data_IF_060918947644
#
_entry.id   IF_060918947644
#
_cell.length_a   1.000
_cell.length_b   1.000
_cell.length_c   1.000
_cell.angle_alpha   90.00
_cell.angle_beta   90.00
_cell.angle_gamma   90.00
#
_symmetry.space_group_name_H-M   'P 1'
#
loop_
_entity.id
_entity.type
_entity.pdbx_description
1 polymer ?
#
# COMPACT_ATOMS: atom_id res chain seq x y z
N UNK A 1 -7.02 -9.78 -0.27
CA UNK A 1 -6.54 -9.02 -2.19
C UNK A 1 -7.84 -9.93 -3.40
N UNK A 2 -7.54 -10.98 -3.60
CA UNK A 2 -8.24 -12.28 -4.48
C UNK A 2 -10.14 -11.93 -4.61
N UNK A 3 -10.56 -11.46 -3.29
CA UNK A 3 -11.80 -11.58 -3.04
C UNK A 3 -12.00 -9.68 -3.03
N UNK A 4 -11.41 -9.04 -2.88
CA UNK A 4 -11.36 -7.20 -3.38
C UNK A 4 -11.11 -7.28 -4.82
N UNK A 5 -10.23 -8.14 -5.49
CA UNK A 5 -10.44 -7.85 -7.15
C UNK A 5 -11.64 -8.16 -8.01
N UNK A 6 -11.91 -9.86 -7.11
CA UNK A 6 -13.30 -9.58 -7.78
C UNK A 6 -14.36 -9.33 -7.09
N UNK A 7 -14.51 -8.77 -5.85
CA UNK A 7 -15.48 -7.40 -5.71
C UNK A 7 -15.19 -6.58 -6.81
N UNK A 8 -14.51 -6.06 -7.42
CA UNK A 8 -14.10 -4.52 -7.88
C UNK A 8 -14.44 -5.36 -9.47
N UNK A 9 -14.35 -6.12 -9.87
CA UNK A 9 -14.27 -6.99 -11.52
C UNK A 9 -15.00 -8.17 -11.59
N UNK A 10 -16.10 -8.80 -11.13
CA UNK A 10 -17.26 -10.10 -10.85
C UNK A 10 -16.59 -10.52 -12.19
N UNK A 11 -16.67 -9.51 -13.43
CA UNK A 11 -16.51 -10.50 -14.70
C UNK A 11 -15.29 -10.84 -15.30
N UNK A 12 -14.18 -10.28 -14.67
CA UNK A 12 -12.83 -10.62 -14.96
C UNK A 12 -12.11 -12.05 -15.02
N UNK A 13 -13.13 -12.85 -14.81
CA UNK A 13 -12.59 -14.18 -15.54
C UNK A 13 -13.59 -14.55 -16.78
N UNK A 14 -14.30 -14.21 -17.02
CA UNK A 14 -15.73 -14.13 -18.09
C UNK A 14 -14.96 -13.15 -19.42
N UNK A 15 -14.53 -12.08 -18.79
CA UNK A 15 -13.83 -10.98 -19.78
C UNK A 15 -12.38 -11.52 -20.48
N UNK A 16 -11.84 -11.71 -19.38
CA UNK A 16 -10.45 -12.31 -19.71
C UNK A 16 -10.52 -13.81 -20.83
N UNK A 17 -11.57 -14.90 -20.31
CA UNK A 17 -11.63 -15.56 -21.28
C UNK A 17 -12.20 -15.28 -22.73
N UNK A 18 -12.96 -13.94 -22.95
CA UNK A 18 -13.58 -13.45 -23.86
C UNK A 18 -12.46 -12.81 -24.92
N UNK A 19 -11.27 -12.38 -24.03
CA UNK A 19 -10.35 -11.36 -24.64
C UNK A 19 -9.13 -12.84 -24.95
N UNK A 20 -9.49 -13.85 -24.75
CA UNK A 20 -8.48 -15.08 -25.25
C UNK A 20 -7.40 -14.85 -23.83
N UNK A 21 -7.13 -14.38 -22.72
CA UNK A 21 -6.30 -13.91 -22.13
C UNK A 21 -5.28 -12.43 -22.31
N UNK A 22 -5.66 -11.85 -23.06
CA UNK A 22 -5.05 -10.41 -23.54
C UNK A 22 -4.82 -10.20 -22.03
N UNK A 23 -2.92 -9.63 -22.11
CA UNK A 23 -2.83 -8.46 -20.58
C UNK A 23 -3.58 -7.04 -20.31
N UNK A 24 -4.25 -6.81 -21.17
CA UNK A 24 -5.30 -5.58 -20.86
C UNK A 24 -6.17 -5.61 -20.05
N UNK A 25 -7.04 -7.33 -20.07
CA UNK A 25 -8.40 -7.55 -19.74
C UNK A 25 -8.81 -7.34 -18.55
N UNK A 26 -7.62 -6.88 -17.46
CA UNK A 26 -8.02 -6.72 -16.27
C UNK A 26 -8.67 -5.46 -16.72
N UNK A 27 -7.59 -4.33 -17.11
CA UNK A 27 -7.78 -2.83 -16.83
C UNK A 27 -8.27 -2.21 -17.98
N UNK A 28 -9.30 -2.94 -18.92
CA UNK A 28 -9.38 -2.46 -20.47
C UNK A 28 -10.06 -1.44 -20.61
N UNK A 29 -10.63 -0.66 -19.76
CA UNK A 29 -11.86 0.64 -19.77
C UNK A 29 -10.97 1.89 -18.54
N UNK A 30 -11.50 2.95 -18.62
CA UNK A 30 -10.85 3.99 -17.92
C UNK A 30 -11.77 3.95 -16.35
N UNK A 31 -12.90 3.26 -16.38
CA UNK A 31 -13.88 2.68 -14.65
C UNK A 31 -12.74 1.99 -14.45
N UNK A 32 -12.35 0.44 -14.95
CA UNK A 32 -11.45 -0.42 -13.88
C UNK A 32 -10.65 0.24 -13.85
N UNK A 33 -9.59 0.94 -14.64
CA UNK A 33 -8.38 1.76 -14.17
C UNK A 33 -8.63 2.94 -13.33
N UNK A 34 -9.96 3.63 -13.46
CA UNK A 34 -9.98 4.24 -11.86
C UNK A 34 -10.17 3.78 -10.86
N UNK A 35 -11.43 2.68 -10.78
CA UNK A 35 -11.44 1.88 -10.02
C UNK A 35 -10.44 1.32 -8.85
N UNK A 36 -9.18 0.33 -9.89
CA UNK A 36 -8.19 -0.23 -9.39
C UNK A 36 -7.48 1.06 -8.89
N UNK A 37 -6.80 1.94 -9.62
CA UNK A 37 -5.66 2.35 -8.61
C UNK A 37 -5.89 4.11 -8.52
N UNK A 38 -7.49 4.50 -8.39
CA UNK A 38 -7.31 6.04 -8.47
C UNK A 38 -8.41 6.26 -7.74
N UNK A 39 -8.48 7.07 -6.84
CA UNK A 39 -10.11 7.67 -6.05
C UNK A 39 -10.91 8.16 -7.02
N UNK A 40 -12.14 7.77 -6.84
CA UNK A 40 -13.44 8.40 -7.27
C UNK A 40 -13.61 10.09 -7.81
N UNK A 41 -12.60 11.00 -7.32
CA UNK A 41 -12.18 12.01 -7.43
C UNK A 41 -11.35 12.42 -8.73
N UNK A 42 -10.37 11.69 -8.93
CA UNK A 42 -9.49 11.61 -10.16
C UNK A 42 -10.30 12.24 -11.20
N UNK A 43 -9.18 12.76 -12.41
CA UNK A 43 -10.67 13.01 -13.28
C UNK A 43 -10.07 12.16 -14.41
N UNK A 44 -11.15 12.22 -14.89
CA UNK A 44 -11.49 10.81 -16.16
C UNK A 44 -10.50 11.03 -17.28
N UNK A 45 -10.58 12.55 -17.60
CA UNK A 45 -9.51 12.69 -18.70
C UNK A 45 -8.28 12.59 -18.56
N UNK A 46 -7.56 12.49 -17.04
CA UNK A 46 -5.96 11.98 -16.68
C UNK A 46 -6.14 10.62 -16.83
N UNK A 47 -7.06 9.77 -16.68
CA UNK A 47 -6.62 8.32 -16.42
C UNK A 47 -6.64 7.75 -17.84
N UNK A 48 -7.19 8.27 -18.58
CA UNK A 48 -7.34 8.46 -20.85
C UNK A 48 -5.70 8.99 -20.74
N UNK A 49 -4.81 9.37 -20.41
CA UNK A 49 -4.30 10.06 -20.95
C UNK A 49 -2.93 9.12 -20.01
N UNK A 50 -3.13 8.60 -18.48
CA UNK A 50 -2.33 7.39 -17.81
C UNK A 50 -2.49 6.16 -18.53
N UNK A 51 -3.52 5.36 -19.40
CA UNK A 51 -3.52 4.02 -19.83
C UNK A 51 -2.88 4.08 -20.96
N UNK A 52 -2.78 5.43 -21.93
CA UNK A 52 -2.06 5.44 -23.01
C UNK A 52 -0.34 5.19 -22.65
N UNK A 53 -0.04 5.70 -21.48
CA UNK A 53 1.51 5.00 -21.10
C UNK A 53 1.20 3.83 -20.25
N UNK A 54 0.37 3.03 -19.42
CA UNK A 54 0.16 1.80 -19.50
C UNK A 54 0.96 0.51 -19.83
N UNK A 55 2.28 -0.18 -19.84
CA UNK A 55 2.33 -0.97 -20.65
C UNK A 55 1.21 -2.20 -20.24
N UNK A 56 1.07 -2.80 -21.50
CA UNK A 56 0.10 -3.46 -21.78
C UNK A 56 0.17 -4.72 -20.83
N UNK A 57 1.72 -5.00 -20.79
CA UNK A 57 2.00 -6.75 -20.30
C UNK A 57 2.01 -6.43 -18.76
N UNK A 58 2.48 -4.87 -18.17
CA UNK A 58 2.67 -4.88 -16.94
C UNK A 58 1.52 -4.78 -16.03
N UNK A 59 0.03 -4.88 -16.90
CA UNK A 59 -1.06 -4.55 -16.60
C UNK A 59 -2.10 -5.78 -15.82
N UNK A 60 -1.44 -6.80 -16.31
CA UNK A 60 -1.56 -8.39 -15.83
C UNK A 60 -0.62 -9.30 -14.67
N UNK A 61 0.40 -8.28 -14.88
CA UNK A 61 1.49 -8.52 -13.93
C UNK A 61 1.32 -8.13 -12.52
N UNK A 62 0.88 -6.77 -12.48
CA UNK A 62 0.48 -5.82 -10.93
C UNK A 62 -0.25 -6.76 -10.31
N UNK A 63 -1.86 -7.13 -10.48
CA UNK A 63 -2.35 -8.07 -9.61
C UNK A 63 -1.95 -9.08 -9.43
N UNK A 64 -1.32 -10.06 -10.69
CA UNK A 64 -0.32 -11.50 -10.05
C UNK A 64 0.50 -11.15 -9.28
N UNK A 65 1.02 -9.81 -9.35
CA UNK A 65 2.29 -9.70 -7.79
C UNK A 65 1.77 -9.17 -6.74
N UNK A 66 0.77 -9.00 -6.72
CA UNK A 66 -0.27 -8.75 -5.77
C UNK A 66 -1.03 -9.77 -5.12
N UNK A 67 -1.24 -10.85 -5.59
CA UNK A 67 -1.99 -12.29 -5.37
C UNK A 67 -1.28 -13.32 -4.96
N UNK A 68 0.20 -13.10 -5.16
CA UNK A 68 1.33 -14.63 -4.19
C UNK A 68 0.92 -15.64 -4.54
N UNK A 69 1.01 -16.59 -3.88
CA UNK A 69 0.85 -17.92 -3.78
C UNK A 69 -0.52 -18.34 -4.08
N UNK A 70 -1.38 -18.18 -4.81
CA UNK A 70 -2.69 -19.01 -4.65
C UNK A 70 -2.74 -20.15 -3.60
N UNK A 71 -2.51 -21.30 -4.19
CA UNK A 71 -2.40 -21.97 -3.19
C UNK A 71 -2.03 -21.89 -1.50
N UNK A 72 -1.05 -21.05 -1.15
CA UNK A 72 -0.73 -20.51 0.19
C UNK A 72 -2.18 -19.93 0.87
N UNK A 73 -2.65 -18.58 -0.18
CA UNK A 73 -3.81 -18.11 -0.08
C UNK A 73 -5.22 -18.53 0.42
N UNK A 74 -5.44 -19.75 -0.46
CA UNK A 74 -6.44 -21.13 0.04
C UNK A 74 -6.04 -21.16 1.11
N UNK A 75 -4.91 -21.57 1.80
CA UNK A 75 -4.69 -22.03 3.22
C UNK A 75 -4.66 -21.24 4.36
N UNK A 76 -4.93 -19.69 3.87
CA UNK A 76 -4.62 -18.95 4.90
C UNK A 76 -3.36 -18.14 5.16
N UNK A 77 -2.23 -18.84 4.33
CA UNK A 77 -0.61 -18.75 4.47
C UNK A 77 -0.03 -18.25 3.66
N UNK A 78 -1.07 -16.86 3.22
CA UNK A 78 0.19 -16.12 2.04
C UNK A 78 0.78 -15.09 2.31
N UNK A 79 2.09 -15.82 2.86
CA UNK A 79 3.75 -14.95 3.19
C UNK A 79 3.91 -14.52 1.96
N UNK A 80 3.88 -12.91 1.96
CA UNK A 80 4.33 -11.85 0.82
C UNK A 80 6.30 -11.54 1.49
N UNK A 81 6.94 -11.35 1.27
CA UNK A 81 8.64 -10.57 1.65
C UNK A 81 8.48 -10.36 3.36
N UNK A 82 8.80 -11.07 3.97
CA UNK A 82 8.83 -10.97 5.19
C UNK A 82 9.07 -9.89 5.75
N UNK A 83 8.87 -8.85 6.83
CA UNK A 83 9.51 -7.98 7.44
C UNK A 83 10.75 -7.95 7.80
N UNK A 84 10.92 -9.37 8.47
CA UNK A 84 12.48 -9.33 8.91
C UNK A 84 13.21 -8.98 8.15
N UNK A 85 13.17 -9.89 7.09
CA UNK A 85 14.15 -9.66 5.76
C UNK A 85 14.69 -8.27 4.88
N UNK A 86 13.36 -7.84 5.38
CA UNK A 86 13.23 -6.55 4.82
C UNK A 86 14.04 -5.37 5.93
N UNK A 87 14.25 -5.29 6.69
CA UNK A 87 14.55 -5.02 7.83
C UNK A 87 16.33 -4.90 7.68
N UNK A 88 16.45 -6.59 7.64
CA UNK A 88 17.87 -6.88 7.76
C UNK A 88 18.86 -5.71 6.90
N UNK A 89 18.55 -5.63 5.63
CA UNK A 89 18.33 -4.65 4.36
C UNK A 89 18.46 -3.07 4.67
N UNK A 90 17.63 -2.56 5.90
CA UNK A 90 17.25 -1.26 6.21
C UNK A 90 18.29 -0.96 7.34
N UNK A 91 19.04 0.41 6.97
CA UNK A 91 19.31 1.04 8.15
C UNK A 91 18.33 1.50 9.28
N UNK A 92 18.31 0.76 10.03
CA UNK A 92 17.19 1.02 11.21
C UNK A 92 18.06 1.60 12.60
N UNK A 93 19.15 1.93 12.20
CA UNK A 93 20.18 2.10 13.55
C UNK A 93 20.51 3.67 13.18
N UNK A 94 19.80 4.21 13.42
CA UNK A 94 19.35 6.15 14.08
C UNK A 94 18.88 6.07 15.28
N UNK A 95 19.74 6.56 16.62
CA UNK A 95 19.01 7.06 17.44
C UNK A 95 17.31 6.90 17.82
N UNK A 96 17.80 5.57 19.05
CA UNK A 96 16.46 5.32 20.11
C UNK A 96 15.31 6.22 20.15
N UNK A 97 15.35 7.63 20.37
CA UNK A 97 14.29 7.98 21.32
C UNK A 97 13.64 9.33 20.22
N UNK A 98 13.13 9.05 18.94
CA UNK A 98 12.37 10.05 18.10
C UNK A 98 12.06 9.75 16.69
N UNK A 99 12.30 8.89 15.94
CA UNK A 99 12.78 7.96 14.64
C UNK A 99 11.34 7.37 14.46
N UNK A 100 10.64 7.11 13.56
CA UNK A 100 9.70 6.26 12.59
C UNK A 100 10.62 5.46 11.67
N UNK A 101 11.25 4.56 12.01
CA UNK A 101 12.64 3.79 10.82
C UNK A 101 11.29 3.61 9.04
N UNK A 102 10.42 3.04 9.78
CA UNK A 102 9.54 2.94 8.79
C UNK A 102 8.25 3.51 8.63
N UNK A 103 7.85 3.73 7.27
CA UNK A 103 6.81 4.69 7.32
C UNK A 103 5.73 4.30 6.00
N UNK A 104 4.62 4.09 6.78
CA UNK A 104 3.64 3.36 5.31
C UNK A 104 2.21 4.32 5.12
N UNK A 105 2.53 4.72 3.93
CA UNK A 105 1.33 5.41 3.02
C UNK A 105 0.55 4.66 2.70
N UNK A 106 -1.05 4.83 3.11
CA UNK A 106 -2.05 4.45 2.67
C UNK A 106 -3.24 5.62 1.68
N UNK A 107 -3.83 5.33 0.64
CA UNK A 107 -5.14 6.07 0.20
C UNK A 107 -6.37 4.81 0.57
N UNK A 108 -6.86 5.81 1.44
CA UNK A 108 -8.26 5.03 2.32
C UNK A 108 -9.42 4.74 0.89
N UNK A 109 -9.22 4.87 -0.35
CA UNK A 109 -10.14 4.34 -1.56
C UNK A 109 -9.42 3.29 -2.22
N UNK A 110 -8.39 2.79 -1.83
CA UNK A 110 -7.68 1.75 -1.95
C UNK A 110 -8.30 0.59 -2.04
N UNK A 111 -9.35 -0.44 -3.07
CA UNK A 111 -9.56 -1.34 -2.47
C UNK A 111 -8.36 -2.61 -2.37
N UNK A 112 -6.78 -2.69 -3.23
CA UNK A 112 -6.66 -3.72 -3.25
C UNK A 112 -6.14 -3.99 -2.02
N UNK A 113 -5.41 -2.91 -1.31
CA UNK A 113 -4.82 -2.65 0.38
C UNK A 113 -5.61 -1.80 1.00
N UNK A 114 -7.00 -2.33 1.48
CA UNK A 114 -7.62 -2.20 2.27
C UNK A 114 -7.17 -1.87 3.76
N UNK A 115 -7.74 -1.26 4.75
CA UNK A 115 -6.99 -0.76 5.86
C UNK A 115 -7.19 -1.88 6.62
N UNK A 116 -7.29 -3.13 6.76
CA UNK A 116 -7.22 -4.24 7.21
C UNK A 116 -5.89 -4.85 7.12
N UNK A 117 -5.22 -5.14 5.36
CA UNK A 117 -4.23 -5.61 4.84
C UNK A 117 -3.46 -4.60 5.80
N UNK A 118 -3.36 -2.97 5.54
CA UNK A 118 -2.40 -2.09 6.37
C UNK A 118 -1.94 -2.47 7.51
N UNK A 119 -3.36 -2.64 8.54
CA UNK A 119 -3.20 -2.72 10.02
C UNK A 119 -2.19 -4.00 10.09
N UNK A 120 -2.82 -5.31 9.04
CA UNK A 120 -1.77 -6.51 9.52
C UNK A 120 -0.07 -5.90 9.09
N UNK A 121 0.27 -5.35 7.81
CA UNK A 121 1.59 -4.91 7.59
C UNK A 121 2.44 -4.04 8.74
N UNK A 122 1.57 -2.63 9.23
CA UNK A 122 2.18 -2.41 10.22
C UNK A 122 1.97 -2.64 11.24
N UNK A 123 1.50 -4.05 12.02
CA UNK A 123 1.66 -5.00 13.23
C UNK A 123 2.66 -5.68 12.78
N UNK A 124 2.94 -6.54 11.30
CA UNK A 124 4.13 -7.32 11.20
C UNK A 124 5.62 -6.94 11.06
N UNK A 125 5.48 -5.47 10.43
CA UNK A 125 6.84 -4.21 10.65
C UNK A 125 6.73 -4.17 12.43
N UNK A 126 6.12 -3.79 13.15
CA UNK A 126 6.21 -3.60 14.28
C UNK A 126 6.71 -4.47 15.38
N UNK A 127 6.28 -5.89 15.17
CA UNK A 127 6.58 -6.80 15.44
C UNK A 127 8.34 -7.27 15.46
N UNK A 128 8.55 -7.26 14.06
CA UNK A 128 9.96 -7.17 13.09
C UNK A 128 10.79 -6.00 14.02
N UNK A 129 10.48 -4.69 14.66
CA UNK A 129 11.43 -4.26 14.79
C UNK A 129 11.37 -4.24 16.13
N UNK A 130 10.48 -4.64 17.22
CA UNK A 130 10.73 -5.21 18.80
C UNK A 130 11.39 -6.30 18.81
N UNK A 131 11.67 -7.16 18.06
CA UNK A 131 12.38 -8.49 17.54
C UNK A 131 13.87 -7.67 17.73
N UNK A 132 14.44 -6.83 16.36
CA UNK A 132 15.65 -6.54 16.45
C UNK A 132 15.75 -5.72 17.64
N UNK A 133 15.30 -5.00 18.35
CA UNK A 133 15.88 -4.05 19.93
C UNK A 133 15.54 -5.08 20.48
N UNK A 134 15.07 -6.30 21.05
CA UNK A 134 15.48 -7.30 22.15
C UNK A 134 17.25 -7.95 21.46
N UNK A 135 17.09 -7.77 20.80
CA UNK A 135 18.29 -8.37 19.73
C UNK A 135 19.48 -7.52 20.17
N UNK A 136 18.90 -6.17 20.01
CA UNK A 136 20.24 -4.84 20.20
C UNK A 136 20.44 -4.33 21.92
N UNK A 137 19.36 -4.41 22.74
CA UNK A 137 20.36 -4.38 23.81
C UNK A 137 19.34 -3.16 24.04
N UNK A 138 18.74 -2.36 23.41
CA UNK A 138 18.26 -1.17 23.79
C UNK A 138 16.59 -1.19 23.96
N UNK A 139 16.35 -1.10 25.37
CA UNK A 139 14.71 -1.01 25.73
C UNK A 139 14.20 0.39 26.07
N UNK A 140 13.31 0.52 25.21
CA UNK A 140 12.84 2.19 25.02
C UNK A 140 11.73 2.23 24.40
N UNK A 141 10.22 1.69 25.09
CA UNK A 141 9.27 2.97 25.14
C UNK A 141 8.02 3.31 24.01
N UNK A 142 6.64 2.74 24.42
CA UNK A 142 5.43 2.43 23.16
C UNK A 142 5.03 3.93 23.64
N UNK A 143 5.44 5.07 23.31
CA UNK A 143 4.80 6.23 23.00
C UNK A 143 4.00 5.54 22.01
N UNK A 144 2.83 6.20 21.77
CA UNK A 144 1.86 6.36 20.89
C UNK A 144 1.25 7.40 20.41
N UNK A 145 1.97 8.62 19.71
CA UNK A 145 1.51 9.67 19.20
C UNK A 145 0.50 9.50 17.51
N UNK A 146 -0.89 9.85 18.09
CA UNK A 146 -1.64 9.97 16.93
C UNK A 146 -2.08 11.59 16.53
N UNK A 147 -1.81 11.97 15.85
CA UNK A 147 -1.72 13.52 15.47
C UNK A 147 -2.59 13.47 14.42
N UNK A 148 -4.67 13.49 14.59
CA UNK A 148 -5.06 13.43 13.69
C UNK A 148 -5.54 14.94 13.44
N UNK A 149 -5.73 15.38 12.25
CA UNK A 149 -6.73 16.24 11.36
C UNK A 149 -5.41 17.42 11.00
N UNK A 150 -5.17 17.55 10.08
CA UNK A 150 -5.63 18.77 9.15
C UNK A 150 -5.46 18.21 7.70
N UNK A 151 -6.48 18.52 7.07
CA UNK A 151 -6.65 18.26 5.65
C UNK A 151 -6.67 16.73 4.95
N UNK A 152 -7.57 15.89 5.64
CA UNK A 152 -7.99 14.61 4.82
C UNK A 152 -6.62 13.68 5.29
N UNK A 153 -5.68 13.94 5.98
CA UNK A 153 -4.71 13.04 6.62
C UNK A 153 -4.84 12.11 7.96
N UNK A 154 -4.96 10.85 8.54
CA UNK A 154 -4.93 10.55 9.52
C UNK A 154 -3.35 10.29 10.08
N UNK A 155 -2.54 10.40 10.90
CA UNK A 155 -0.84 10.19 11.22
C UNK A 155 -1.03 9.32 12.75
N UNK A 156 -0.47 7.82 12.40
CA UNK A 156 -0.35 7.08 13.94
C UNK A 156 1.20 6.82 13.56
N UNK A 157 2.15 7.34 14.75
CA UNK A 157 3.53 6.57 14.78
C UNK A 157 3.38 5.81 16.55
N UNK A 158 3.61 4.47 16.08
CA UNK A 158 3.29 3.48 17.18
C UNK A 158 4.42 2.24 16.53
N UNK A 159 5.45 1.77 18.06
CA UNK A 159 6.35 1.17 17.59
C UNK A 159 6.93 1.02 16.63
N UNK A 160 7.78 2.58 16.77
CA UNK A 160 9.09 3.14 15.31
C UNK A 160 8.16 2.61 14.01
N UNK A 161 7.03 2.49 13.84
CA UNK A 161 6.11 2.86 12.36
C UNK A 161 4.80 3.63 12.25
N UNK A 162 5.35 4.31 11.62
CA UNK A 162 4.51 5.82 11.33
C UNK A 162 3.14 5.03 9.78
N UNK A 163 2.39 5.33 10.07
CA UNK A 163 1.27 4.65 9.03
C UNK A 163 0.36 5.94 9.13
N UNK A 164 0.40 6.24 8.01
CA UNK A 164 -0.04 8.02 7.27
C UNK A 164 -1.40 7.23 6.67
N UNK A 165 -2.54 7.55 6.85
CA UNK A 165 -3.81 7.41 6.11
C UNK A 165 -4.23 8.65 5.29
N UNK A 166 -4.47 8.77 3.86
CA UNK A 166 -4.83 9.35 3.22
C UNK A 166 -6.53 9.25 2.59
N UNK A 167 -7.59 10.45 3.09
CA UNK A 167 -8.59 10.16 2.70
C UNK A 167 -9.06 11.00 1.27
N UNK A 168 -9.42 10.09 0.39
CA UNK A 168 -9.64 10.59 -0.95
C UNK A 168 -9.13 10.18 -2.09
N UNK A 169 -7.85 9.38 -1.90
CA UNK A 169 -6.77 8.91 -2.18
C UNK A 169 -6.87 7.31 -2.52
N UNK A 170 -7.22 6.50 -4.11
CA UNK A 170 -6.81 5.41 -4.27
C UNK A 170 -5.11 4.65 -4.33
N UNK A 171 -4.96 3.35 -5.11
CA UNK A 171 -4.02 3.05 -4.64
C UNK A 171 -2.23 3.53 -4.97
N UNK A 172 -2.70 4.47 -6.32
CA UNK A 172 -1.46 5.01 -6.84
C UNK A 172 -1.38 6.10 -6.18
N UNK A 173 -1.18 6.73 -5.26
CA UNK A 173 -1.10 7.66 -4.16
C UNK A 173 -0.40 8.75 -4.73
N UNK A 174 0.91 8.59 -5.56
CA UNK A 174 1.85 9.57 -6.44
C UNK A 174 1.13 10.14 -6.99
N UNK A 175 -0.13 9.60 -8.15
CA UNK A 175 -0.40 9.96 -9.18
C UNK A 175 -1.92 10.44 -8.95
N UNK A 176 -2.18 9.94 -7.58
CA UNK A 176 -3.32 10.77 -7.13
C UNK A 176 -4.27 12.08 -6.68
N UNK A 177 -5.22 12.77 -6.47
CA UNK A 177 -5.25 13.50 -5.88
C UNK A 177 -4.48 14.31 -5.15
N UNK A 178 -4.09 13.40 -3.93
CA UNK A 178 -3.69 13.65 -2.94
C UNK A 178 -2.02 13.29 -2.76
N UNK A 179 -1.57 13.94 -4.65
CA UNK A 179 0.16 13.31 -4.32
C UNK A 179 0.61 14.39 -3.42
N UNK A 180 0.34 16.10 -3.83
CA UNK A 180 1.19 17.20 -3.14
C UNK A 180 1.24 16.23 -1.28
N UNK A 181 0.41 16.20 -0.46
CA UNK A 181 -0.31 15.67 0.73
C UNK A 181 0.22 14.94 0.89
N UNK A 182 0.72 13.67 0.19
CA UNK A 182 1.33 12.61 0.65
C UNK A 182 2.71 12.82 0.60
N UNK A 183 3.72 14.06 -0.29
CA UNK A 183 4.70 14.12 -1.01
C UNK A 183 4.97 15.42 0.45
N UNK A 184 4.35 15.99 1.28
CA UNK A 184 4.82 16.41 2.25
C UNK A 184 4.35 15.52 3.36
N UNK A 185 3.43 14.73 3.03
CA UNK A 185 3.74 13.39 4.71
C UNK A 185 5.34 12.62 4.45
N UNK A 186 5.32 12.08 3.74
CA UNK A 186 6.69 11.59 3.16
C UNK A 186 8.37 12.11 3.75
N UNK A 187 8.09 13.25 2.91
CA UNK A 187 9.35 14.46 3.10
C UNK A 187 9.48 14.54 4.89
N UNK A 188 7.81 15.11 5.61
CA UNK A 188 8.63 14.83 7.04
C UNK A 188 8.81 14.21 7.45
N UNK A 189 8.27 12.76 7.18
CA UNK A 189 9.24 11.38 7.71
C UNK A 189 10.32 11.43 7.34
N UNK A 190 11.37 11.83 6.17
CA UNK A 190 12.19 11.81 5.89
C UNK A 190 13.36 13.04 6.72
N UNK A 191 12.57 14.08 6.78
CA UNK A 191 12.93 14.93 8.07
C UNK A 191 13.07 15.07 9.35
N UNK A 192 13.03 14.06 9.79
CA UNK A 192 12.92 13.24 11.11
C UNK A 192 14.50 13.50 11.74
N UNK A 193 15.23 14.01 11.08
CA UNK A 193 16.63 14.08 11.04
C UNK A 193 17.07 15.08 12.33
#
# INVERSE_FOLDING_TARGET
MHWNWLKHDPWFPLRSLVHTGHPTSPLSTPELVQGAFFSTKYESSSIVEFMRWMPCYESMMWPIAMFGSFANWLRGENSWLEAPVILQSVECSRSVDDRDPVCIILGLEDIMFDQGVTTRIARDYREALAELDRFSKNASINSVHVDTDFDGISTESRGRVRVVLLMGSGHHVQNDVQTEVAAGALLTWVNQV
#
